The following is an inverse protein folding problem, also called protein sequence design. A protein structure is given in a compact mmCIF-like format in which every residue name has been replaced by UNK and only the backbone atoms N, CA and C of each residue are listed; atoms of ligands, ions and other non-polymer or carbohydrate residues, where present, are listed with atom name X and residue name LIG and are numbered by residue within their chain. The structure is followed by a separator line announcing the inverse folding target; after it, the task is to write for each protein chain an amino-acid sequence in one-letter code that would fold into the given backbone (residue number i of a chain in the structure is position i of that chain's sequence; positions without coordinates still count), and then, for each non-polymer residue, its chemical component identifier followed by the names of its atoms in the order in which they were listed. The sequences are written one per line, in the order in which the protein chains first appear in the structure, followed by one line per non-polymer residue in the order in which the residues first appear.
data_IF_877420394043
#
_entry.id   IF_877420394043
#
_cell.length_a   1.000
_cell.length_b   1.000
_cell.length_c   1.000
_cell.angle_alpha   90.00
_cell.angle_beta   90.00
_cell.angle_gamma   90.00
#
_symmetry.space_group_name_H-M   'P 1'
#
loop_
_entity.id
_entity.type
_entity.pdbx_description
1 polymer ?
#
# COMPACT_ATOMS: atom_id res chain seq x y z
N UNK A 1 13.66 32.49 19.86
CA UNK A 1 13.78 32.32 18.48
C UNK A 1 13.05 30.65 18.12
N UNK A 2 13.69 30.02 19.04
CA UNK A 2 13.04 28.42 19.06
C UNK A 2 11.41 28.33 19.03
N UNK A 3 10.49 29.34 18.62
CA UNK A 3 9.04 28.62 18.74
C UNK A 3 8.09 29.47 17.32
N UNK A 4 8.84 29.59 16.48
CA UNK A 4 7.97 29.38 15.23
C UNK A 4 8.60 28.79 13.95
N UNK A 5 9.49 27.82 13.93
CA UNK A 5 9.59 27.12 13.14
C UNK A 5 8.53 25.55 13.08
N UNK A 6 8.43 25.16 14.09
CA UNK A 6 7.13 23.53 14.42
C UNK A 6 6.04 24.40 13.48
N UNK A 7 5.57 25.76 13.50
CA UNK A 7 4.27 26.06 12.93
C UNK A 7 4.26 25.78 11.58
N UNK A 8 5.51 25.76 10.77
CA UNK A 8 5.45 26.01 9.51
C UNK A 8 5.12 24.43 8.84
N UNK A 9 5.28 23.43 9.76
CA UNK A 9 5.21 22.38 9.16
C UNK A 9 3.96 21.79 9.81
N UNK A 10 2.74 22.37 10.34
CA UNK A 10 1.70 22.13 10.74
C UNK A 10 0.49 23.01 10.11
N UNK A 11 1.31 23.88 9.21
CA UNK A 11 0.30 24.62 8.44
C UNK A 11 -0.18 24.11 6.98
N UNK A 12 0.87 22.91 6.41
CA UNK A 12 0.52 22.32 5.15
C UNK A 12 -0.31 22.08 5.13
N UNK A 13 -1.80 21.81 5.83
CA UNK A 13 -2.71 20.80 5.71
C UNK A 13 -3.83 21.56 5.71
N UNK A 14 -4.31 22.83 5.17
CA UNK A 14 -5.88 23.20 4.55
C UNK A 14 -5.23 24.19 3.48
N UNK A 15 -6.01 24.16 2.85
CA UNK A 15 -6.29 25.09 1.34
C UNK A 15 -6.34 23.97 0.26
N UNK A 16 -7.11 24.33 -0.90
CA UNK A 16 -8.14 25.17 -1.64
C UNK A 16 -9.03 23.89 -1.95
N UNK A 17 -10.84 24.47 -2.40
CA UNK A 17 -11.48 24.38 -2.69
C UNK A 17 -12.17 24.82 -3.16
N UNK A 18 -13.23 24.42 -4.57
CA UNK A 18 -14.06 25.53 -5.20
C UNK A 18 -13.51 25.26 -6.60
N UNK A 19 -14.57 25.12 -8.13
CA UNK A 19 -15.85 24.50 -8.64
C UNK A 19 -15.64 24.35 -9.50
N UNK A 20 -16.81 23.27 -10.03
CA UNK A 20 -17.53 23.31 -10.96
C UNK A 20 -17.40 21.94 -12.30
N UNK A 21 -18.25 21.50 -13.06
CA UNK A 21 -18.82 20.94 -12.96
C UNK A 21 -19.61 20.31 -14.34
N UNK A 22 -20.35 19.43 -14.55
CA UNK A 22 -20.78 18.63 -15.96
C UNK A 22 -19.94 17.76 -16.79
N UNK A 23 -20.10 17.15 -17.58
CA UNK A 23 -21.54 16.59 -18.17
C UNK A 23 -20.41 15.00 -19.00
N UNK A 24 -22.06 14.07 -18.77
CA UNK A 24 -21.77 12.90 -19.87
C UNK A 24 -23.09 12.88 -21.01
N UNK A 25 -23.39 12.01 -21.75
CA UNK A 25 -23.88 10.68 -22.11
C UNK A 25 -22.59 9.34 -22.82
N UNK A 26 -23.62 8.83 -23.87
CA UNK A 26 -23.36 7.14 -23.43
C UNK A 26 -22.81 6.81 -25.15
N UNK A 27 -22.80 5.28 -24.94
CA UNK A 27 -22.81 4.24 -26.25
C UNK A 27 -22.38 2.80 -25.38
N UNK A 28 -22.46 1.57 -26.47
CA UNK A 28 -22.21 0.11 -26.38
C UNK A 28 -21.99 -0.54 -27.90
N UNK A 29 -21.61 -1.75 -27.65
CA UNK A 29 -20.52 -2.68 -27.62
C UNK A 29 -19.13 -3.00 -28.14
N UNK A 30 -18.60 -4.18 -28.08
CA UNK A 30 -19.12 -5.83 -27.24
C UNK A 30 -17.67 -6.36 -27.76
N UNK A 31 -17.36 -7.50 -26.71
CA UNK A 31 -17.36 -9.06 -27.30
C UNK A 31 -15.40 -9.35 -27.63
N UNK A 32 -14.57 -10.71 -26.84
CA UNK A 32 -15.07 -11.21 -26.15
C UNK A 32 -13.81 -11.68 -25.45
N UNK A 33 -14.11 -12.54 -24.34
CA UNK A 33 -13.40 -13.28 -23.54
C UNK A 33 -11.90 -12.59 -22.83
N UNK A 34 -11.46 -12.10 -23.20
CA UNK A 34 -9.68 -11.99 -22.29
C UNK A 34 -9.92 -10.77 -21.35
N UNK A 35 -11.46 -9.67 -21.25
CA UNK A 35 -11.58 -8.58 -20.58
C UNK A 35 -11.84 -9.28 -19.24
N UNK A 36 -12.15 -10.52 -18.52
CA UNK A 36 -13.22 -10.48 -18.03
C UNK A 36 -12.22 -10.66 -16.51
N UNK A 37 -11.08 -11.45 -16.60
CA UNK A 37 -10.02 -11.26 -15.66
C UNK A 37 -8.94 -10.53 -15.06
N UNK A 38 -9.24 -9.49 -16.25
CA UNK A 38 -8.44 -7.98 -15.75
C UNK A 38 -9.17 -7.36 -15.28
N UNK A 39 -10.26 -7.14 -15.15
CA UNK A 39 -11.47 -6.03 -14.78
C UNK A 39 -11.22 -6.48 -13.17
N UNK A 40 -10.83 -7.63 -12.95
CA UNK A 40 -10.90 -7.95 -11.18
C UNK A 40 -9.97 -7.72 -10.94
N UNK A 41 -8.80 -7.75 -11.29
CA UNK A 41 -7.84 -7.34 -10.87
C UNK A 41 -7.27 -5.93 -11.00
N UNK A 42 -7.94 -5.15 -11.81
CA UNK A 42 -8.16 -3.89 -12.16
C UNK A 42 -8.71 -2.88 -10.68
N UNK A 43 -9.79 -3.53 -10.66
CA UNK A 43 -10.29 -2.91 -9.21
C UNK A 43 -9.55 -2.93 -7.98
N UNK A 44 -9.02 -4.00 -7.20
CA UNK A 44 -8.39 -4.17 -6.26
C UNK A 44 -7.38 -3.43 -6.46
N UNK A 45 -6.61 -3.55 -7.38
CA UNK A 45 -5.57 -2.88 -7.94
C UNK A 45 -5.62 -1.16 -8.03
N UNK A 46 -6.84 -1.02 -8.21
CA UNK A 46 -6.81 0.43 -8.22
C UNK A 46 -7.34 1.26 -6.89
N UNK A 47 -7.70 0.40 -5.78
CA UNK A 47 -8.30 0.34 -5.04
C UNK A 47 -6.89 0.46 -3.44
N UNK A 48 -5.93 -0.46 -3.92
CA UNK A 48 -4.77 -0.69 -3.48
C UNK A 48 -3.85 0.57 -4.00
N UNK A 49 -4.01 0.35 -5.23
CA UNK A 49 -3.33 2.41 -6.08
C UNK A 49 -3.87 3.65 -5.46
N UNK A 50 -5.26 3.40 -4.73
CA UNK A 50 -5.33 4.55 -3.90
C UNK A 50 -5.31 4.87 -2.71
N UNK A 51 -5.16 3.62 -2.28
CA UNK A 51 -4.66 3.80 -0.25
C UNK A 51 -3.38 3.81 -0.33
N UNK A 52 -2.32 3.51 -1.22
CA UNK A 52 -0.70 3.96 -1.17
C UNK A 52 -1.05 6.09 -2.01
N UNK A 53 -1.73 6.41 -2.27
CA UNK A 53 -1.83 7.80 -3.00
C UNK A 53 -2.14 9.18 -1.81
N UNK A 54 -2.69 8.82 -0.38
CA UNK A 54 -3.12 9.35 0.36
C UNK A 54 -2.10 9.97 1.78
N UNK A 55 -1.44 10.83 1.38
CA UNK A 55 0.04 10.87 2.68
C UNK A 55 0.46 9.76 3.17
N UNK A 56 2.00 9.99 3.41
CA UNK A 56 2.87 9.10 4.11
C UNK A 56 2.52 8.93 5.40
N UNK A 57 1.74 10.51 6.19
CA UNK A 57 1.61 10.36 7.68
C UNK A 57 -0.13 10.06 7.89
N UNK A 58 -0.52 9.36 7.07
CA UNK A 58 -1.96 8.84 7.42
C UNK A 58 -1.84 7.49 6.93
N UNK A 59 -0.98 6.70 7.17
CA UNK A 59 -1.10 4.81 6.86
C UNK A 59 -1.93 4.40 8.13
N UNK A 60 -3.27 4.16 8.27
CA UNK A 60 -4.09 3.70 9.05
C UNK A 60 -5.09 2.98 8.03
N UNK A 61 -4.80 2.26 6.85
CA UNK A 61 -5.67 1.68 6.17
C UNK A 61 -5.86 0.23 5.51
N UNK A 62 -6.34 -0.53 6.24
CA UNK A 62 -6.25 -2.01 6.35
C UNK A 62 -7.28 -2.51 5.39
N UNK A 63 -7.25 -2.91 4.57
CA UNK A 63 -7.90 -3.61 3.70
C UNK A 63 -8.42 -5.20 3.87
N UNK A 64 -9.59 -5.25 4.21
CA UNK A 64 -10.08 -6.33 4.40
C UNK A 64 -11.19 -6.76 3.30
N UNK A 65 -11.26 -8.36 2.42
CA UNK A 65 -12.33 -8.71 1.76
C UNK A 65 -13.37 -9.36 2.29
N UNK A 66 -14.52 -9.36 1.94
CA UNK A 66 -15.41 -10.03 3.03
C UNK A 66 -16.25 -10.77 2.30
N UNK A 67 -17.11 -11.80 2.89
CA UNK A 67 -17.60 -13.02 2.68
C UNK A 67 -19.46 -12.57 2.00
N UNK A 68 -20.21 -12.82 0.49
CA UNK A 68 -20.82 -12.37 -0.01
C UNK A 68 -22.21 -13.11 0.79
N UNK A 69 -22.67 -12.19 1.60
CA UNK A 69 -24.06 -12.42 2.30
C UNK A 69 -25.36 -12.66 1.56
N UNK A 70 -25.68 -14.07 0.76
CA UNK A 70 -26.69 -14.44 -0.01
C UNK A 70 -27.41 -15.65 0.84
N UNK A 71 -28.60 -14.93 2.10
CA UNK A 71 -29.49 -15.61 3.28
C UNK A 71 -30.53 -16.24 2.13
N UNK A 72 -31.33 -16.91 2.62
CA UNK A 72 -31.91 -17.82 2.79
C UNK A 72 -33.25 -17.34 2.86
N UNK A 73 -34.41 -17.83 2.01
CA UNK A 73 -35.92 -18.48 1.94
C UNK A 73 -36.93 -18.10 1.00
N UNK A 74 -37.26 -18.52 -0.03
CA UNK A 74 -38.67 -18.99 -0.20
C UNK A 74 -38.66 -20.18 -1.41
N UNK A 75 -39.90 -21.00 -0.49
CA UNK A 75 -40.02 -22.38 -1.46
C UNK A 75 -41.46 -21.97 -2.04
N UNK A 76 -41.38 -22.17 -3.42
CA UNK A 76 -42.68 -22.16 -4.12
C UNK A 76 -42.98 -23.52 -5.63
N UNK A 77 -43.68 -24.34 -5.94
CA UNK A 77 -43.24 -25.73 -6.92
C UNK A 77 -43.62 -25.44 -7.79
N UNK A 78 -43.14 -26.50 -9.05
CA UNK A 78 -42.91 -26.20 -10.57
C UNK A 78 -43.82 -26.27 -11.06
N UNK A 79 -43.87 -26.16 -12.58
CA UNK A 79 -44.53 -25.95 -13.67
C UNK A 79 -43.86 -26.62 -14.74
N UNK A 80 -44.17 -27.47 -15.54
CA UNK A 80 -43.57 -27.95 -16.80
C UNK A 80 -43.90 -26.81 -18.25
N UNK A 81 -43.43 -26.91 -19.87
CA UNK A 81 -42.92 -28.45 -19.96
C UNK A 81 -42.41 -27.90 -21.25
N UNK A 82 -42.00 -29.02 -22.23
CA UNK A 82 -41.34 -28.81 -23.85
C UNK A 82 -41.97 -27.82 -24.44
N UNK A 83 -40.81 -26.85 -25.67
CA UNK A 83 -39.87 -27.81 -25.86
C UNK A 83 -38.83 -27.11 -26.56
N UNK A 84 -37.42 -27.45 -26.31
CA UNK A 84 -36.15 -27.61 -26.86
C UNK A 84 -35.11 -28.23 -26.20
N UNK A 85 -34.59 -29.51 -27.05
CA UNK A 85 -33.41 -30.52 -26.77
C UNK A 85 -32.69 -30.15 -27.91
N UNK A 86 -31.43 -29.89 -27.22
CA UNK A 86 -29.45 -30.36 -27.44
C UNK A 86 -28.84 -30.05 -26.30
N UNK A 87 -28.15 -30.92 -26.02
CA UNK A 87 -26.60 -30.33 -25.28
C UNK A 87 -26.49 -30.38 -24.11
N UNK A 88 -26.68 -30.68 -22.99
CA UNK A 88 -26.91 -30.64 -21.74
C UNK A 88 -25.12 -30.15 -21.41
N UNK A 89 -24.88 -28.84 -21.26
CA UNK A 89 -23.60 -29.10 -20.08
C UNK A 89 -23.80 -27.87 -19.24
N UNK A 90 -23.92 -28.41 -17.82
CA UNK A 90 -24.03 -27.76 -16.70
C UNK A 90 -23.56 -25.83 -16.49
N UNK A 91 -24.31 -25.14 -16.25
CA UNK A 91 -23.60 -23.55 -16.09
C UNK A 91 -22.64 -23.90 -14.98
N UNK A 92 -20.85 -23.02 -15.75
CA UNK A 92 -20.41 -23.26 -14.54
C UNK A 92 -20.53 -22.21 -13.65
N UNK A 93 -20.54 -22.04 -12.23
CA UNK A 93 -20.91 -21.62 -11.47
C UNK A 93 -20.41 -20.00 -10.97
N UNK A 94 -21.17 -18.90 -11.03
CA UNK A 94 -20.62 -17.62 -10.94
C UNK A 94 -19.64 -17.07 -11.88
N UNK A 95 -20.00 -15.93 -12.26
CA UNK A 95 -19.30 -14.76 -12.17
C UNK A 95 -18.84 -14.67 -11.19
N UNK A 96 -17.97 -14.43 -10.89
CA UNK A 96 -17.37 -13.75 -9.05
C UNK A 96 -18.22 -11.76 -9.18
N UNK A 97 -19.11 -11.87 -7.99
CA UNK A 97 -18.73 -10.52 -7.50
C UNK A 97 -17.59 -10.16 -7.41
N UNK A 98 -17.38 -8.55 -7.96
CA UNK A 98 -16.06 -8.18 -7.70
C UNK A 98 -15.94 -8.27 -5.63
N UNK A 99 -15.11 -8.79 -5.16
CA UNK A 99 -15.39 -9.48 -3.53
C UNK A 99 -15.27 -7.90 -3.18
N UNK A 100 -16.24 -7.94 -2.20
CA UNK A 100 -16.73 -6.65 -0.89
C UNK A 100 -15.39 -6.63 -0.43
N UNK A 101 -15.12 -4.78 -0.92
CA UNK A 101 -14.20 -4.57 0.14
C UNK A 101 -14.60 -3.33 1.46
N UNK A 102 -14.30 -3.86 2.42
CA UNK A 102 -13.77 -3.11 3.42
C UNK A 102 -12.87 -2.56 3.90
N UNK A 103 -12.96 -1.30 5.14
CA UNK A 103 -11.62 -0.57 4.96
C UNK A 103 -11.74 -0.15 6.20
N UNK A 104 -10.82 -0.46 7.45
CA UNK A 104 -10.58 -0.36 8.24
C UNK A 104 -10.19 1.45 8.62
N UNK A 105 -11.14 1.88 9.41
CA UNK A 105 -9.80 3.78 9.94
C UNK A 105 -11.04 3.96 11.63
N UNK A 106 -10.00 4.90 12.12
CA UNK A 106 -10.07 5.69 13.19
C UNK A 106 -11.30 6.61 13.31
N UNK A 107 -11.49 7.27 11.98
CA UNK A 107 -12.89 8.11 11.92
C UNK A 107 -12.93 8.14 10.37
N UNK A 108 -14.27 7.54 10.43
CA UNK A 108 -15.24 7.28 9.01
C UNK A 108 -15.39 8.18 8.64
N UNK A 109 -15.76 9.21 9.59
CA UNK A 109 -15.87 10.93 8.81
C UNK A 109 -15.12 11.33 8.40
N UNK A 110 -14.09 10.96 7.66
CA UNK A 110 -12.78 11.73 7.27
C UNK A 110 -13.26 11.98 5.72
N UNK A 111 -12.65 12.62 5.05
CA UNK A 111 -12.73 13.39 4.27
C UNK A 111 -12.49 11.97 2.87
N UNK A 112 -11.27 11.02 3.50
CA UNK A 112 -10.77 9.92 2.69
C UNK A 112 -11.56 8.76 2.66
N UNK A 113 -12.04 8.50 4.11
CA UNK A 113 -13.29 7.57 4.14
C UNK A 113 -14.61 7.92 3.62
N UNK A 114 -15.01 9.49 3.63
CA UNK A 114 -16.22 9.52 2.70
C UNK A 114 -15.66 8.54 1.23
N UNK A 115 -14.68 9.23 0.51
CA UNK A 115 -13.88 8.81 -1.09
C UNK A 115 -14.21 6.98 -1.07
N UNK A 116 -13.86 6.78 -0.22
CA UNK A 116 -13.84 4.99 0.03
C UNK A 116 -15.04 4.57 -0.66
N UNK A 117 -15.83 5.14 1.02
CA UNK A 117 -17.40 4.89 0.51
C UNK A 117 -18.11 4.89 -0.57
N UNK A 118 -17.92 6.38 -1.56
CA UNK A 118 -18.06 7.06 -2.64
C UNK A 118 -17.93 5.77 -3.96
N UNK A 119 -16.59 5.22 -3.52
CA UNK A 119 -15.92 3.89 -4.62
C UNK A 119 -16.73 2.73 -4.27
N UNK A 120 -17.78 2.60 -3.37
CA UNK A 120 -18.51 1.10 -3.04
C UNK A 120 -17.71 0.31 -1.83
N UNK A 121 -16.84 0.88 -1.38
CA UNK A 121 -15.71 0.33 -0.02
C UNK A 121 -16.71 0.51 1.38
N UNK A 122 -17.14 -0.72 1.62
CA UNK A 122 -17.34 -0.92 3.46
C UNK A 122 -16.43 0.15 4.72
N UNK A 123 -16.52 0.70 4.70
CA UNK A 123 -15.86 2.26 5.50
C UNK A 123 -16.47 1.78 7.25
N UNK A 124 -15.49 0.81 8.08
CA UNK A 124 -15.70 0.49 9.59
C UNK A 124 -14.83 1.35 10.21
N UNK A 125 -15.14 1.66 11.28
CA UNK A 125 -14.72 2.04 12.72
C UNK A 125 -13.82 1.14 13.32
N UNK A 126 -12.62 1.06 13.55
CA UNK A 126 -11.75 0.43 14.37
C UNK A 126 -10.23 0.93 14.37
N UNK A 127 -9.54 0.60 15.46
CA UNK A 127 -7.99 0.91 15.60
C UNK A 127 -7.45 -0.22 16.05
N UNK A 128 -6.11 -0.75 15.67
CA UNK A 128 -4.96 -1.52 15.91
C UNK A 128 -4.85 -1.47 17.51
N UNK A 129 -5.27 -0.12 18.14
CA UNK A 129 -4.76 -0.34 19.77
C UNK A 129 -6.22 -1.03 20.27
N UNK A 130 -7.49 -0.64 19.76
CA UNK A 130 -8.41 -1.43 20.35
C UNK A 130 -8.78 -2.87 19.65
N UNK A 131 -8.61 -4.19 20.38
CA UNK A 131 -8.82 -5.24 19.86
C UNK A 131 -10.52 -5.53 19.97
N UNK A 132 -11.40 -5.09 20.68
CA UNK A 132 -12.52 -5.39 20.61
C UNK A 132 -13.20 -4.64 18.46
N UNK A 133 -12.58 -3.78 18.65
CA UNK A 133 -12.92 -3.17 17.37
C UNK A 133 -12.39 -4.01 15.97
N UNK A 134 -10.89 -4.20 16.23
CA UNK A 134 -10.47 -5.45 14.91
C UNK A 134 -11.46 -6.68 15.20
N UNK A 135 -12.07 -7.16 16.05
CA UNK A 135 -12.42 -8.31 16.03
C UNK A 135 -13.81 -8.02 15.11
N UNK A 136 -14.66 -6.97 15.37
CA UNK A 136 -15.82 -6.76 14.82
C UNK A 136 -15.12 -6.01 13.47
N UNK A 137 -14.06 -5.63 12.71
CA UNK A 137 -13.82 -5.44 11.59
C UNK A 137 -13.29 -6.49 10.98
N UNK A 138 -13.08 -7.97 11.87
CA UNK A 138 -12.50 -8.99 10.85
C UNK A 138 -13.72 -9.99 11.06
N UNK A 139 -14.94 -9.86 11.22
CA UNK A 139 -15.27 -10.63 11.13
C UNK A 139 -16.53 -10.95 9.67
N UNK A 140 -16.55 -12.11 9.15
CA UNK A 140 -16.88 -12.50 7.75
C UNK A 140 -15.89 -11.75 6.78
N UNK A 141 -14.38 -11.22 6.98
CA UNK A 141 -13.10 -11.35 6.04
C UNK A 141 -12.79 -12.59 5.54
N UNK A 142 -12.68 -12.65 4.65
CA UNK A 142 -11.53 -13.82 4.06
C UNK A 142 -10.07 -13.80 3.43
N UNK A 143 -10.03 -12.40 3.38
CA UNK A 143 -8.23 -12.09 3.51
C UNK A 143 -8.34 -10.78 3.64
N UNK A 144 -7.21 -10.30 4.42
CA UNK A 144 -6.50 -8.67 5.43
C UNK A 144 -5.71 -8.34 4.63
N UNK A 145 -5.10 -7.30 4.47
CA UNK A 145 -4.05 -6.46 4.48
C UNK A 145 -3.64 -5.78 5.29
N UNK A 146 -2.41 -5.92 6.06
CA UNK A 146 -2.24 -4.57 7.01
C UNK A 146 -1.12 -4.58 6.94
N UNK A 147 -1.33 -3.02 7.39
CA UNK A 147 -0.11 -2.08 7.46
C UNK A 147 -0.09 -1.30 8.80
N UNK A 148 1.10 -1.46 9.32
CA UNK A 148 1.30 -0.65 10.75
C UNK A 148 2.01 0.51 10.57
N UNK A 149 1.92 1.33 10.97
CA UNK A 149 2.90 2.78 11.37
C UNK A 149 3.02 2.92 13.17
N UNK A 150 4.30 3.74 12.77
CA UNK A 150 4.92 4.41 14.08
C UNK A 150 3.85 4.96 15.23
N UNK A 151 3.54 4.84 16.09
CA UNK A 151 2.32 5.41 17.09
C UNK A 151 3.04 6.43 17.28
N UNK A 152 1.93 7.93 17.80
CA UNK A 152 2.18 9.00 18.47
C UNK A 152 2.49 8.52 19.67
N UNK A 153 3.74 9.53 20.31
CA UNK A 153 3.94 9.64 21.41
C UNK A 153 2.66 9.19 22.66
N UNK A 154 2.69 8.34 23.59
CA UNK A 154 1.89 7.96 24.02
C UNK A 154 0.83 7.07 24.24
N UNK A 155 0.92 6.57 22.76
CA UNK A 155 0.04 5.37 22.09
C UNK A 155 0.97 3.76 22.33
N UNK A 156 0.01 2.85 21.99
CA UNK A 156 0.75 1.24 22.03
C UNK A 156 1.83 1.44 20.90
N UNK A 157 3.31 0.58 21.00
CA UNK A 157 3.82 0.53 19.98
C UNK A 157 3.72 -0.31 19.07
N UNK A 158 4.46 -0.02 17.32
CA UNK A 158 3.82 -0.54 16.48
C UNK A 158 3.91 -2.05 16.67
N UNK A 159 4.91 -2.26 16.89
CA UNK A 159 5.12 -4.25 17.14
C UNK A 159 3.80 -4.89 18.38
N UNK A 160 2.70 -3.90 18.84
CA UNK A 160 1.79 -4.39 19.81
C UNK A 160 0.27 -4.17 18.90
N UNK A 161 0.57 -2.91 17.90
CA UNK A 161 -0.74 -3.13 17.28
C UNK A 161 -0.31 -4.12 15.75
N UNK A 162 0.51 -4.45 15.95
CA UNK A 162 0.44 -5.70 15.15
C UNK A 162 0.13 -6.87 15.41
N UNK A 163 0.48 -7.26 16.74
CA UNK A 163 0.22 -8.55 17.64
C UNK A 163 -1.54 -8.21 17.80
N UNK A 164 -1.88 -7.33 18.24
CA UNK A 164 -3.32 -6.82 18.33
C UNK A 164 -4.20 -7.82 17.04
N UNK A 165 -3.85 -6.98 16.00
CA UNK A 165 -4.14 -7.64 14.41
C UNK A 165 -4.18 -9.04 14.26
N UNK A 166 -3.03 -9.85 14.51
CA UNK A 166 -2.63 -11.45 14.38
C UNK A 166 -3.63 -12.29 15.29
N UNK A 167 -3.51 -11.38 17.23
CA UNK A 167 -4.48 -12.26 17.58
C UNK A 167 -6.37 -12.41 17.29
N UNK A 168 -5.97 -10.81 16.38
CA UNK A 168 -7.88 -10.68 16.21
C UNK A 168 -7.69 -11.61 14.87
N UNK A 169 -6.88 -11.60 13.87
CA UNK A 169 -7.17 -12.72 12.60
C UNK A 169 -7.13 -13.77 13.43
N UNK A 170 -6.44 -14.51 14.36
CA UNK A 170 -6.69 -15.80 14.86
C UNK A 170 -8.21 -15.90 15.45
N UNK A 171 -8.79 -15.22 16.39
CA UNK A 171 -10.55 -14.89 16.87
C UNK A 171 -11.09 -15.28 15.58
N UNK A 172 -10.60 -14.43 14.42
CA UNK A 172 -11.75 -14.06 13.74
C UNK A 172 -11.82 -16.01 12.44
N UNK A 173 -10.73 -16.71 12.54
CA UNK A 173 -10.17 -17.63 11.93
C UNK A 173 -10.05 -17.51 10.32
N UNK A 174 -9.41 -15.80 10.45
CA UNK A 174 -8.94 -15.10 8.73
C UNK A 174 -8.54 -16.37 7.74
N UNK A 175 -8.88 -16.60 7.10
CA UNK A 175 -8.01 -17.43 5.96
C UNK A 175 -7.02 -16.99 5.44
N UNK A 176 -6.51 -15.83 5.00
CA UNK A 176 -5.09 -15.38 4.70
C UNK A 176 -5.02 -14.01 5.10
N UNK A 177 -3.81 -13.72 5.21
CA UNK A 177 -3.04 -12.49 6.05
C UNK A 177 -2.51 -12.01 4.90
N UNK A 178 -2.00 -10.79 4.35
CA UNK A 178 -0.60 -10.53 3.77
C UNK A 178 -0.32 -8.95 4.80
N UNK A 179 0.89 -8.64 5.00
CA UNK A 179 1.65 -8.13 6.02
C UNK A 179 2.82 -7.32 5.24
N UNK A 180 2.76 -6.00 5.70
CA UNK A 180 3.32 -4.86 5.18
C UNK A 180 4.60 -5.03 6.42
N UNK A 181 5.32 -5.47 5.62
CA UNK A 181 7.01 -5.17 6.65
C UNK A 181 7.84 -4.18 6.12
N UNK A 182 9.39 -4.83 6.03
CA UNK A 182 10.16 -3.59 5.05
C UNK A 182 11.20 -4.39 4.98
N UNK A 183 12.15 -3.99 3.84
CA UNK A 183 12.90 -5.21 2.86
C UNK A 183 14.34 -5.71 4.14
N UNK A 184 14.82 -6.91 3.81
CA UNK A 184 16.05 -7.17 4.85
C UNK A 184 15.96 -7.30 6.17
N UNK A 185 14.31 -6.67 7.27
CA UNK A 185 14.41 -6.67 8.62
C UNK A 185 14.76 -7.94 8.91
N UNK A 186 15.60 -7.76 10.17
CA UNK A 186 15.89 -8.44 10.99
C UNK A 186 15.84 -8.09 13.03
N UNK A 187 15.37 -9.05 13.93
CA UNK A 187 14.98 -8.69 15.22
C UNK A 187 16.50 -8.27 15.65
N UNK A 188 17.24 -7.82 15.00
CA UNK A 188 18.75 -7.88 15.57
C UNK A 188 19.23 -6.62 14.59
N UNK A 189 18.81 -6.00 14.00
CA UNK A 189 19.30 -5.24 12.80
C UNK A 189 19.78 -3.83 12.88
N UNK A 190 19.48 -2.86 14.54
CA UNK A 190 20.07 -1.75 14.94
C UNK A 190 19.03 -1.03 14.50
N UNK A 191 17.75 -0.96 14.29
CA UNK A 191 17.16 0.04 13.15
C UNK A 191 15.79 -0.38 14.19
N UNK A 192 14.83 0.57 15.25
CA UNK A 192 14.37 0.18 15.91
C UNK A 192 12.64 0.31 14.66
N UNK A 193 12.50 1.19 14.25
CA UNK A 193 11.74 0.82 13.42
C UNK A 193 11.46 -0.56 12.31
N UNK A 194 12.93 -0.90 12.09
CA UNK A 194 12.70 -2.39 11.32
C UNK A 194 12.33 -3.66 12.13
N UNK A 195 12.83 -3.11 13.82
CA UNK A 195 12.90 -4.47 14.18
C UNK A 195 11.27 -4.85 14.91
N UNK A 196 10.49 -3.29 14.71
CA UNK A 196 8.93 -3.38 15.43
C UNK A 196 8.23 -4.17 14.41
N UNK A 197 8.47 -4.42 12.86
CA UNK A 197 7.79 -4.52 11.79
C UNK A 197 8.72 -6.62 11.81
N UNK A 198 10.08 -6.55 12.21
CA UNK A 198 10.49 -8.25 12.45
C UNK A 198 9.85 -8.88 13.72
N UNK A 199 9.34 -8.20 14.58
CA UNK A 199 8.60 -8.45 15.94
C UNK A 199 7.28 -8.89 15.43
N UNK A 200 6.61 -8.56 13.98
CA UNK A 200 5.41 -8.67 13.65
C UNK A 200 5.60 -9.52 12.80
N UNK A 201 6.85 -9.88 12.59
CA UNK A 201 6.44 -11.24 11.10
C UNK A 201 7.10 -12.52 12.23
N UNK A 202 7.50 -12.16 12.69
CA UNK A 202 7.87 -12.97 14.20
C UNK A 202 6.45 -13.78 14.95
N UNK A 203 5.68 -13.04 15.39
CA UNK A 203 4.30 -13.21 15.96
C UNK A 203 3.18 -13.49 14.75
N UNK A 204 3.28 -12.89 13.69
CA UNK A 204 2.74 -13.87 12.22
C UNK A 204 3.17 -15.60 11.73
N UNK A 205 4.20 -15.35 12.21
CA UNK A 205 4.65 -16.84 12.01
C UNK A 205 4.28 -17.67 12.72
N UNK A 206 4.43 -17.57 14.09
CA UNK A 206 3.88 -18.01 15.23
C UNK A 206 2.42 -18.16 15.76
N UNK A 207 1.64 -17.38 14.50
CA UNK A 207 0.44 -17.18 14.69
C UNK A 207 -0.38 -18.63 14.12
N UNK A 208 0.35 -19.30 13.50
CA UNK A 208 -0.21 -20.41 12.75
C UNK A 208 -0.99 -20.16 11.41
N UNK A 209 -1.40 -18.66 11.25
CA UNK A 209 -2.16 -18.10 10.06
C UNK A 209 -1.50 -18.73 8.84
N UNK A 210 -2.79 -18.58 7.46
CA UNK A 210 -1.78 -18.90 6.35
C UNK A 210 -1.72 -17.47 6.06
N UNK A 211 -0.24 -16.68 5.60
CA UNK A 211 0.15 -15.60 5.51
C UNK A 211 1.17 -15.67 4.59
N UNK A 212 1.25 -14.16 4.47
CA UNK A 212 2.58 -14.09 3.13
C UNK A 212 3.06 -12.19 4.08
N UNK A 213 4.19 -12.30 3.18
CA UNK A 213 4.60 -10.73 3.76
C UNK A 213 5.42 -9.54 2.27
N UNK A 214 5.16 -8.61 2.33
CA UNK A 214 5.21 -7.90 1.07
C UNK A 214 6.25 -6.76 2.43
N UNK A 215 7.55 -6.95 1.86
CA UNK A 215 8.63 -6.54 2.49
C UNK A 215 9.50 -5.18 1.22
N UNK A 216 8.98 -4.23 1.15
CA UNK A 216 9.16 -2.98 0.45
C UNK A 216 10.56 -2.60 1.17
N UNK A 217 11.00 -1.13 0.29
CA UNK A 217 12.67 -0.79 -0.12
C UNK A 217 12.13 0.92 0.04
N UNK A 218 13.01 1.36 0.18
CA UNK A 218 12.93 2.74 0.79
C UNK A 218 11.80 3.36 -0.93
N UNK A 219 10.71 4.08 -0.46
CA UNK A 219 9.44 4.54 -1.27
C UNK A 219 9.89 5.84 -2.18
N UNK A 220 9.77 5.29 -3.46
CA UNK A 220 9.26 6.87 -4.63
C UNK A 220 8.52 8.34 -3.95
N UNK A 221 7.04 7.90 -3.59
CA UNK A 221 6.98 8.65 -2.90
C UNK A 221 7.34 9.46 -1.59
N UNK A 222 8.59 9.32 -0.80
CA UNK A 222 9.23 10.04 -0.20
C UNK A 222 9.77 10.83 -0.89
N UNK A 223 10.11 11.21 -2.22
CA UNK A 223 10.40 12.24 -2.86
C UNK A 223 9.62 13.14 -2.93
N UNK A 224 9.24 14.79 -3.25
CA UNK A 224 8.56 15.64 -3.70
C UNK A 224 8.24 15.34 -5.13
N UNK A 225 7.03 15.86 -5.44
CA UNK A 225 6.32 15.02 -6.66
C UNK A 225 6.18 16.32 -7.06
N UNK A 226 7.48 17.53 -7.54
CA UNK A 226 7.35 18.76 -8.22
C UNK A 226 9.21 19.38 -8.30
N UNK A 227 9.72 19.62 -9.37
CA UNK A 227 10.69 19.96 -9.13
C UNK A 227 10.66 21.02 -8.23
N UNK A 228 11.01 21.37 -6.84
CA UNK A 228 11.16 23.03 -6.12
C UNK A 228 12.01 22.80 -4.97
N UNK A 229 12.12 23.19 -4.07
CA UNK A 229 13.41 23.38 -3.06
C UNK A 229 13.00 22.78 -2.14
N UNK A 230 12.05 22.38 -1.73
CA UNK A 230 12.07 20.54 -0.79
C UNK A 230 12.47 19.26 -1.28
N UNK A 231 12.67 19.16 -3.16
CA UNK A 231 13.06 18.09 -3.61
C UNK A 231 14.55 18.50 -3.50
N UNK A 232 15.22 19.95 -3.91
CA UNK A 232 16.64 19.49 -3.87
C UNK A 232 17.07 19.57 -3.35
N UNK A 233 16.26 19.83 -1.52
CA UNK A 233 17.38 19.68 -0.39
C UNK A 233 16.78 18.24 0.17
N UNK A 234 15.75 17.70 0.00
CA UNK A 234 15.42 15.76 -0.06
C UNK A 234 16.57 15.56 -0.56
N UNK A 235 17.24 15.53 -1.89
CA UNK A 235 18.21 14.87 -2.87
C UNK A 235 19.41 15.16 -2.54
N UNK A 236 19.58 16.22 -1.70
CA UNK A 236 21.14 16.76 -1.03
C UNK A 236 21.08 15.99 0.14
N UNK A 237 20.06 15.67 1.12
CA UNK A 237 20.44 15.19 2.38
C UNK A 237 20.21 13.91 2.53
N UNK A 238 19.73 13.12 1.42
CA UNK A 238 19.94 11.67 0.87
C UNK A 238 21.31 11.58 0.51
N UNK A 239 22.10 12.13 -0.85
CA UNK A 239 23.46 12.14 -1.25
C UNK A 239 24.42 12.47 -0.27
N UNK A 240 24.23 13.32 0.71
CA UNK A 240 25.25 13.10 2.12
C UNK A 240 24.76 12.33 3.08
N UNK A 241 24.10 11.05 2.72
CA UNK A 241 23.70 10.15 3.51
C UNK A 241 24.54 9.06 2.88
N UNK A 242 24.03 8.68 1.65
CA UNK A 242 24.43 7.46 1.09
C UNK A 242 25.67 7.75 0.59
N UNK A 243 26.04 8.76 0.01
CA UNK A 243 27.27 9.36 -0.21
C UNK A 243 27.93 8.46 -1.75
N UNK A 244 27.05 9.17 -2.62
CA UNK A 244 27.09 8.34 -3.87
C UNK A 244 26.95 6.69 -4.29
N UNK A 245 26.41 5.86 -3.36
CA UNK A 245 25.96 4.57 -2.99
C UNK A 245 24.89 4.98 -4.03
N UNK A 246 23.97 3.43 -4.19
CA UNK A 246 23.03 3.08 -4.98
C UNK A 246 21.98 2.81 -3.94
N UNK A 247 20.30 2.80 -3.71
CA UNK A 247 19.31 3.10 -2.96
C UNK A 247 18.22 1.95 -3.95
N UNK A 248 17.93 1.08 -3.11
CA UNK A 248 17.07 0.69 -3.96
C UNK A 248 15.56 1.01 -3.54
N UNK A 249 14.83 1.29 -4.26
CA UNK A 249 13.26 1.89 -4.68
C UNK A 249 12.08 1.49 -5.15
N UNK A 250 11.35 1.55 -4.50
CA UNK A 250 9.46 1.22 -4.94
C UNK A 250 8.16 1.77 -4.87
N UNK A 251 7.62 2.30 -5.92
CA UNK A 251 6.56 3.00 -5.70
C UNK A 251 5.54 2.72 -4.76
N UNK A 252 4.36 3.06 -3.91
CA UNK A 252 3.71 3.00 -3.12
C UNK A 252 2.47 1.95 -4.01
N UNK A 253 2.19 3.05 -4.65
CA UNK A 253 1.08 2.24 -5.65
C UNK A 253 1.48 1.24 -6.29
N UNK A 254 3.06 0.30 -6.38
CA UNK A 254 3.47 -0.73 -6.49
C UNK A 254 3.14 -1.76 -5.66
N UNK A 255 3.43 -0.92 -4.09
CA UNK A 255 3.34 -2.12 -3.42
C UNK A 255 1.53 -2.33 -3.19
N UNK A 256 0.82 -1.93 -3.90
CA UNK A 256 -0.72 -1.97 -3.19
C UNK A 256 -0.66 -3.06 -4.50
N UNK A 257 0.05 -2.59 -5.99
CA UNK A 257 0.08 -3.53 -7.25
C UNK A 257 0.17 -5.24 -6.01
N UNK A 258 1.53 -5.19 -5.69
CA UNK A 258 1.83 -6.58 -5.34
C UNK A 258 1.33 -7.55 -4.39
N UNK A 259 0.43 -6.38 -3.05
CA UNK A 259 -0.71 -6.68 -2.05
C UNK A 259 -1.71 -7.40 -2.39
N UNK A 260 -2.23 -6.91 -3.52
CA UNK A 260 -3.26 -6.90 -4.67
C UNK A 260 -3.31 -8.61 -5.16
N UNK A 261 -1.97 -8.97 -6.24
CA UNK A 261 -1.96 -10.24 -6.36
C UNK A 261 -1.64 -11.52 -5.51
N UNK A 262 -0.99 -10.89 -4.19
CA UNK A 262 -0.97 -11.73 -3.24
C UNK A 262 -2.46 -12.15 -2.34
N UNK A 263 -3.27 -11.23 -2.19
CA UNK A 263 -4.72 -11.50 -1.82
C UNK A 263 -5.90 -12.29 -2.88
N UNK A 264 -5.12 -12.31 -3.94
CA UNK A 264 -5.93 -12.76 -5.44
C UNK A 264 -5.47 -14.34 -5.26
N UNK A 265 -4.39 -14.40 -4.96
CA UNK A 265 -3.77 -16.30 -4.94
C UNK A 265 -3.62 -16.48 -3.48
N UNK A 266 -3.95 -16.83 -2.72
CA UNK A 266 -3.66 -16.82 -1.33
C UNK A 266 -2.62 -18.45 -1.29
N UNK A 267 -2.70 -19.46 -2.13
CA UNK A 267 -2.15 -20.51 -2.27
C UNK A 267 -0.83 -20.63 -3.01
N UNK A 268 -0.75 -20.02 -3.85
CA UNK A 268 0.28 -19.16 -4.25
C UNK A 268 1.46 -18.15 -3.26
N UNK A 269 0.85 -17.48 -2.76
CA UNK A 269 1.21 -16.67 -1.57
C UNK A 269 1.94 -16.93 -0.46
N UNK A 270 0.94 -17.92 0.02
CA UNK A 270 0.92 -18.65 1.65
C UNK A 270 2.37 -19.26 2.00
N UNK A 271 2.67 -18.46 2.96
CA UNK A 271 4.36 -18.85 3.75
C UNK A 271 5.54 -18.04 2.69
N UNK A 272 4.85 -16.77 1.62
CA UNK A 272 6.37 -16.20 1.20
C UNK A 272 6.24 -15.23 1.62
N UNK A 273 7.74 -14.60 1.77
CA UNK A 273 7.90 -13.50 2.07
C UNK A 273 9.03 -12.97 0.54
N UNK A 274 8.17 -11.95 0.91
CA UNK A 274 8.73 -10.88 -0.56
C UNK A 274 9.69 -9.71 -0.30
N UNK A 275 10.74 -9.27 0.19
CA UNK A 275 11.33 -8.20 -0.31
C UNK A 275 11.33 -7.54 -2.09
N UNK A 276 10.77 -6.12 -1.80
CA UNK A 276 10.31 -5.61 -2.57
C UNK A 276 10.42 -4.58 -3.00
N UNK A 277 11.22 -4.48 -4.71
CA UNK A 277 12.16 -3.11 -5.25
C UNK A 277 11.75 -3.39 -6.67
N UNK A 278 11.55 -1.92 -7.21
CA UNK A 278 11.46 -1.81 -8.45
C UNK A 278 12.50 -0.76 -9.20
N UNK A 279 13.66 -0.16 -8.63
CA UNK A 279 14.43 0.31 -9.17
C UNK A 279 15.61 0.19 -8.06
N UNK A 280 16.78 0.87 -8.73
CA UNK A 280 17.86 0.90 -7.82
C UNK A 280 19.16 2.07 -8.59
N UNK A 281 18.50 3.23 -7.61
CA UNK A 281 19.28 4.38 -8.24
C UNK A 281 20.07 5.33 -7.29
N UNK A 282 21.35 5.85 -7.40
CA UNK A 282 22.05 7.07 -6.30
C UNK A 282 21.32 8.46 -6.43
N UNK A 283 21.14 8.88 -5.99
CA UNK A 283 20.83 10.10 -5.93
C UNK A 283 21.33 11.32 -7.51
N UNK A 284 22.36 11.06 -7.92
CA UNK A 284 22.61 11.48 -8.58
C UNK A 284 21.61 11.30 -9.88
N UNK A 285 21.44 9.49 -10.25
CA UNK A 285 20.55 9.49 -11.27
C UNK A 285 18.81 9.52 -10.80
N UNK A 286 18.54 9.82 -9.52
CA UNK A 286 17.16 10.29 -9.22
C UNK A 286 17.02 11.37 -9.78
N UNK A 287 17.87 12.52 -9.38
CA UNK A 287 18.22 13.74 -10.08
C UNK A 287 17.95 13.82 -11.18
N UNK A 288 18.66 13.21 -12.10
CA UNK A 288 18.68 12.72 -13.51
C UNK A 288 17.18 12.40 -14.16
N UNK A 289 16.99 11.74 -13.98
CA UNK A 289 16.04 11.04 -13.75
C UNK A 289 14.14 12.30 -13.63
N UNK A 290 14.31 13.10 -12.49
CA UNK A 290 13.63 14.56 -12.25
C UNK A 290 14.04 15.56 -13.44
N UNK A 291 15.06 15.65 -13.91
CA UNK A 291 15.45 16.39 -14.72
C UNK A 291 14.82 16.00 -16.24
N UNK A 292 15.11 14.69 -16.57
CA UNK A 292 14.28 14.42 -17.94
C UNK A 292 12.89 13.88 -17.89
N UNK A 293 11.67 14.22 -16.92
CA UNK A 293 10.81 13.90 -16.76
C UNK A 293 9.63 15.45 -16.47
N UNK A 294 10.77 16.22 -15.68
CA UNK A 294 10.02 18.00 -15.64
C UNK A 294 10.65 18.68 -16.62
N UNK A 295 11.66 18.30 -17.79
CA UNK A 295 12.43 19.08 -18.76
C UNK A 295 12.81 20.57 -18.25
N UNK A 296 13.54 20.26 -17.42
CA UNK A 296 13.91 21.08 -16.41
C UNK A 296 15.25 21.21 -15.55
N UNK A 297 16.00 21.77 -15.25
CA UNK A 297 17.29 21.87 -14.19
C UNK A 297 16.96 21.73 -13.27
N UNK A 298 17.28 20.53 -12.09
CA UNK A 298 17.26 20.03 -11.14
C UNK A 298 18.57 20.34 -10.32
N UNK A 299 18.28 21.07 -9.45
CA UNK A 299 19.55 21.42 -8.22
C UNK A 299 19.38 20.13 -7.29
N UNK A 300 20.34 19.79 -6.63
CA UNK A 300 20.75 19.02 -4.95
C UNK A 300 21.64 19.94 -4.68
N UNK A 301 20.80 20.52 -3.11
CA UNK A 301 21.31 21.24 -2.21
C UNK A 301 22.42 20.28 -1.17
N UNK A 302 23.98 20.90 -1.27
CA UNK A 302 24.95 20.62 -1.14
C UNK A 302 24.99 20.54 0.83
N UNK A 303 24.78 19.11 1.08
CA UNK A 303 24.91 19.37 2.63
C UNK A 303 26.05 18.63 3.35
N UNK A 304 27.32 19.12 4.33
CA UNK A 304 28.09 17.72 5.51
C UNK A 304 27.79 16.92 6.03
N UNK A 305 28.17 15.88 5.80
CA UNK A 305 27.61 14.89 5.89
C UNK A 305 27.49 14.33 7.67
N UNK A 306 27.61 15.88 8.80
CA UNK A 306 27.63 15.50 9.56
C UNK A 306 26.18 15.81 10.11
N UNK A 307 25.31 16.15 8.89
CA UNK A 307 23.95 16.65 9.19
C UNK A 307 23.53 15.67 9.46
N UNK A 308 23.52 14.36 9.25
CA UNK A 308 23.13 12.79 8.59
C UNK A 308 22.88 12.68 11.00
N UNK A 309 23.80 13.00 11.48
CA UNK A 309 23.80 12.59 12.92
C UNK A 309 22.81 13.60 13.50
N UNK A 310 22.46 15.12 12.96
CA UNK A 310 21.45 15.51 13.64
C UNK A 310 20.01 15.09 13.57
N UNK A 311 19.64 13.97 12.81
CA UNK A 311 18.36 13.47 12.81
C UNK A 311 17.96 12.19 13.66
N UNK A 312 16.72 12.22 14.10
CA UNK A 312 16.41 11.36 15.17
C UNK A 312 17.24 10.11 15.50
N UNK A 313 17.22 9.36 16.63
CA UNK A 313 18.33 7.95 16.50
C UNK A 313 18.32 7.01 15.65
N UNK A 314 16.87 6.65 15.59
CA UNK A 314 16.45 5.69 14.63
C UNK A 314 16.73 5.88 12.95
N UNK A 315 15.91 7.11 12.35
CA UNK A 315 16.65 7.71 11.25
C UNK A 315 17.93 7.41 10.97
N UNK A 316 18.55 8.07 12.12
CA UNK A 316 20.45 8.19 11.51
C UNK A 316 21.19 6.24 11.61
N UNK A 317 20.06 5.42 12.57
CA UNK A 317 20.88 4.19 12.18
C UNK A 317 20.01 3.46 10.31
N UNK A 318 18.82 3.52 9.98
CA UNK A 318 18.45 3.82 8.94
C UNK A 318 19.73 4.30 7.90
N UNK A 319 20.07 5.47 8.30
CA UNK A 319 20.62 6.14 6.67
C UNK A 319 22.10 5.42 6.91
N UNK A 320 22.58 4.73 7.96
CA UNK A 320 24.00 4.55 8.07
C UNK A 320 23.84 3.44 7.48
N UNK A 321 23.10 2.47 7.78
CA UNK A 321 22.38 1.25 6.82
C UNK A 321 22.35 1.03 6.06
N UNK A 322 21.60 2.07 5.05
CA UNK A 322 21.49 2.48 3.46
C UNK A 322 22.75 2.54 3.16
N UNK A 323 24.01 3.16 3.93
CA UNK A 323 25.41 3.43 3.45
C UNK A 323 25.76 2.11 3.26
N UNK A 324 25.95 1.42 4.61
CA UNK A 324 27.16 0.19 4.93
C UNK A 324 27.27 -0.98 4.61
N UNK A 325 25.23 -1.08 4.30
CA UNK A 325 24.89 -2.63 3.90
C UNK A 325 23.89 -2.09 2.65
N UNK A 326 23.08 -1.85 3.23
CA UNK A 326 21.72 -1.38 2.10
C UNK A 326 21.03 -2.46 1.61
N UNK A 327 19.66 -2.31 0.74
CA UNK A 327 18.56 -3.48 0.55
C UNK A 327 18.75 -4.47 -0.64
N UNK A 328 18.98 -5.95 -1.04
CA UNK A 328 18.74 -6.93 -1.40
C UNK A 328 17.86 -7.42 -2.32
N UNK A 329 16.80 -6.47 -3.00
CA UNK A 329 16.00 -7.49 -3.13
C UNK A 329 16.34 -7.52 -4.90
N UNK A 330 15.65 -8.51 -5.44
CA UNK A 330 16.07 -8.97 -6.61
C UNK A 330 15.20 -8.44 -7.93
N UNK A 331 15.44 -7.14 -8.31
CA UNK A 331 14.35 -6.38 -9.25
C UNK A 331 14.62 -7.26 -10.33
N UNK A 332 15.02 -8.32 -10.96
CA UNK A 332 15.32 -8.72 -12.04
C UNK A 332 13.63 -9.86 -12.02
N UNK A 333 14.51 -10.59 -11.19
CA UNK A 333 13.06 -11.75 -10.69
C UNK A 333 11.66 -11.18 -10.56
N UNK A 334 11.77 -9.94 -9.58
CA UNK A 334 10.45 -9.36 -9.40
C UNK A 334 9.75 -8.35 -10.43
N UNK A 335 10.74 -8.52 -11.59
CA UNK A 335 9.85 -8.16 -12.78
C UNK A 335 9.17 -9.10 -13.31
N UNK A 336 9.89 -10.23 -13.65
CA UNK A 336 9.39 -11.36 -13.94
C UNK A 336 8.21 -11.45 -13.34
N UNK A 337 8.09 -11.88 -11.98
CA UNK A 337 6.87 -12.27 -11.47
C UNK A 337 6.07 -10.82 -11.49
N UNK A 338 6.45 -10.04 -11.80
CA UNK A 338 5.64 -8.65 -11.33
C UNK A 338 5.86 -7.72 -12.29
N UNK A 339 5.54 -8.00 -13.81
CA UNK A 339 5.67 -7.30 -15.23
C UNK A 339 5.32 -5.57 -15.10
N UNK A 340 4.41 -5.61 -13.89
CA UNK A 340 3.49 -3.68 -14.18
C UNK A 340 4.62 -3.05 -13.20
N UNK A 341 5.72 -3.38 -12.51
CA UNK A 341 6.71 -2.78 -11.38
C UNK A 341 7.00 -1.46 -11.98
N UNK A 342 6.92 -0.18 -11.76
CA UNK A 342 7.53 0.99 -12.59
C UNK A 342 8.37 1.48 -12.14
N UNK A 343 9.38 1.69 -13.09
CA UNK A 343 11.01 2.53 -12.85
C UNK A 343 10.85 3.80 -11.95
N UNK A 344 11.40 4.53 -11.74
CA UNK A 344 11.11 6.10 -10.49
C UNK A 344 10.63 6.93 -11.89
N UNK A 345 11.66 6.63 -13.70
CA UNK A 345 10.80 7.78 -14.78
C UNK A 345 9.48 7.70 -14.81
N UNK A 346 9.11 5.99 -15.11
CA UNK A 346 7.49 5.73 -15.63
C UNK A 346 6.42 6.06 -14.55
N UNK A 347 7.36 6.22 -12.73
CA UNK A 347 6.08 6.10 -11.78
C UNK A 347 6.00 7.76 -11.92
N UNK A 348 7.22 9.00 -11.99
CA UNK A 348 7.06 10.20 -12.39
C UNK A 348 6.51 10.38 -12.90
N UNK A 349 6.67 10.06 -14.62
CA UNK A 349 5.61 10.87 -15.21
C UNK A 349 3.85 10.43 -15.66
N UNK A 350 3.94 9.35 -14.43
CA UNK A 350 2.21 9.31 -14.29
C UNK A 350 1.78 10.42 -13.10
N UNK A 351 2.58 10.95 -12.26
CA UNK A 351 2.74 11.84 -11.55
C UNK A 351 2.55 13.01 -11.32
N UNK A 352 3.15 13.60 -12.80
CA UNK A 352 2.79 14.42 -13.67
C UNK A 352 1.65 14.18 -14.28
N UNK A 353 1.07 13.54 -15.10
CA UNK A 353 0.38 13.25 -15.95
C UNK A 353 -1.40 13.56 -14.99
N UNK A 354 -1.32 12.79 -13.96
CA UNK A 354 -2.03 12.93 -13.08
C UNK A 354 -2.14 14.40 -12.37
N UNK A 355 -1.73 15.58 -12.57
CA UNK A 355 -1.60 16.84 -11.94
C UNK A 355 -2.33 18.11 -13.37
N UNK A 356 -2.19 16.90 -14.97
CA UNK A 356 -2.92 17.63 -16.04
C UNK A 356 -4.35 17.71 -16.26
N UNK A 357 -5.03 16.87 -15.20
CA UNK A 357 -6.49 16.69 -15.16
C UNK A 357 -7.21 17.43 -13.84
#
# INVERSE_FOLDING_TARGET
LGCRICSCLHSFSQGIAHTLLHSTPPGRPSAPAAYLVLTHRLRVLHLARLASRWSPSCFTHILLDTLDHASSLTRARPWRDRNSRLCRHPRPPGSRSASPIRALTRNPASPAAQKLKDQGVEVVKGDLTDPASLDAALAGVRSAFLVTAIPSKGQPTEDQQGRNFVDAAKRANLPFLVFTSVANTTPTIGIPHFETKAKIELALKESGLKHAVVAPVAFMDNYPKQNNLALAMALGFFDAALQGKKLQLISADDIGYVAAEMLSDPDRYSGRHIDLASDNLTMNEVRSTYARVYSQSVWKAWFPSFVVSLIPHDFKMMMRWFHDVGYSADIEALRKEFPRLKGLEEWLREQVADKSQ
#
